data_IF_750296760213
#
_entry.id   IF_750296760213
#
_cell.length_a   1.000
_cell.length_b   1.000
_cell.length_c   1.000
_cell.angle_alpha   90.00
_cell.angle_beta   90.00
_cell.angle_gamma   90.00
#
_symmetry.space_group_name_H-M   'P 1'
#
loop_
_entity.id
_entity.type
_entity.pdbx_description
1 polymer ?
#
# COMPACT_ATOMS: atom_id res chain seq x y z
N UNK A 1 7.15 37.52 0.24
CA UNK A 1 6.70 36.68 -0.81
C UNK A 1 7.88 36.51 -1.43
N UNK A 2 8.47 35.23 -1.27
CA UNK A 2 9.45 34.72 -2.15
C UNK A 2 9.30 34.55 -3.64
N UNK A 3 9.79 35.33 -4.85
CA UNK A 3 9.67 34.80 -5.72
C UNK A 3 9.32 33.73 -6.27
N UNK A 4 8.75 33.18 -6.84
CA UNK A 4 8.03 31.84 -7.36
C UNK A 4 8.94 31.65 -9.00
N UNK A 5 10.43 31.78 -8.77
CA UNK A 5 10.99 31.35 -9.65
C UNK A 5 10.43 30.43 -10.88
N UNK A 6 9.89 29.78 -10.43
CA UNK A 6 9.41 28.49 -11.38
C UNK A 6 10.34 27.32 -11.37
N UNK A 7 11.48 27.30 -10.71
CA UNK A 7 12.70 27.02 -10.92
C UNK A 7 12.07 25.49 -9.51
N UNK A 8 12.84 23.66 -9.55
CA UNK A 8 12.26 22.97 -8.29
C UNK A 8 13.53 23.54 -7.21
N UNK A 9 13.12 23.41 -6.16
CA UNK A 9 14.43 23.24 -4.95
C UNK A 9 15.24 22.64 -5.72
N UNK A 10 16.78 22.21 -4.94
CA UNK A 10 17.58 21.23 -5.41
C UNK A 10 16.82 19.94 -5.02
N UNK A 11 16.80 18.68 -5.19
CA UNK A 11 17.27 17.43 -4.32
C UNK A 11 17.46 17.46 -3.46
N UNK A 12 18.99 18.05 -2.79
CA UNK A 12 19.66 17.89 -2.06
C UNK A 12 18.76 18.45 -0.85
N UNK A 13 17.87 19.26 -1.02
CA UNK A 13 16.92 19.86 -0.10
C UNK A 13 15.14 19.10 0.04
N UNK A 14 15.43 17.45 0.06
CA UNK A 14 14.24 16.59 -0.27
C UNK A 14 13.19 16.67 0.25
N UNK A 15 13.27 17.51 1.30
CA UNK A 15 11.64 17.62 2.11
C UNK A 15 10.60 18.41 1.03
N UNK A 16 11.30 19.96 0.75
CA UNK A 16 11.14 20.69 -0.22
C UNK A 16 11.06 20.57 -1.14
N UNK A 17 11.69 19.72 -2.09
CA UNK A 17 11.55 19.41 -3.25
C UNK A 17 10.76 17.88 -3.85
N UNK A 18 10.82 17.74 -2.68
CA UNK A 18 9.19 16.54 -2.74
C UNK A 18 7.73 17.18 -2.68
N UNK A 19 7.66 18.05 -1.75
CA UNK A 19 6.28 18.37 -1.63
C UNK A 19 5.97 19.28 -3.20
N UNK A 20 6.80 19.94 -3.75
CA UNK A 20 6.75 20.59 -4.55
C UNK A 20 7.16 19.75 -5.71
N UNK A 21 7.47 19.00 -6.01
CA UNK A 21 7.53 17.75 -7.58
C UNK A 21 6.00 17.07 -7.20
N UNK A 22 5.41 16.61 -6.66
CA UNK A 22 3.78 15.99 -6.18
C UNK A 22 3.10 17.03 -6.93
N UNK A 23 3.11 18.41 -6.47
CA UNK A 23 1.90 19.53 -7.10
C UNK A 23 2.67 19.78 -8.51
N UNK A 24 3.74 19.90 -8.76
CA UNK A 24 3.90 20.56 -9.76
C UNK A 24 4.16 19.09 -11.12
N UNK A 25 4.34 18.62 -10.81
CA UNK A 25 4.15 16.93 -11.64
C UNK A 25 2.91 16.37 -11.84
N UNK A 26 1.87 16.96 -11.08
CA UNK A 26 0.34 16.73 -11.02
C UNK A 26 0.12 15.21 -10.86
N UNK A 27 0.97 14.87 -9.14
CA UNK A 27 0.76 14.00 -9.20
C UNK A 27 -0.25 13.75 -7.91
N UNK A 28 -0.58 14.23 -7.02
CA UNK A 28 -1.60 14.36 -5.60
C UNK A 28 -2.01 15.98 -5.86
N UNK A 29 -3.09 15.89 -4.82
CA UNK A 29 -3.45 17.57 -4.48
C UNK A 29 -4.08 17.11 -2.99
N UNK A 30 -3.20 17.84 -1.96
CA UNK A 30 -2.99 17.96 -0.69
C UNK A 30 -4.28 18.99 0.09
N UNK A 31 -4.85 19.54 -1.02
CA UNK A 31 -5.84 20.25 -0.43
C UNK A 31 -7.30 20.18 -0.31
N UNK A 32 -7.26 18.65 -0.32
CA UNK A 32 -9.00 17.76 0.24
C UNK A 32 -9.08 18.26 1.86
N UNK A 33 -10.37 18.39 2.06
CA UNK A 33 -10.37 19.05 3.13
C UNK A 33 -10.47 18.42 4.61
N UNK A 34 -9.78 16.94 4.13
CA UNK A 34 -9.35 15.73 5.20
C UNK A 34 -7.87 15.69 5.46
N UNK A 35 -7.19 15.89 7.06
CA UNK A 35 -6.01 15.31 7.32
C UNK A 35 -5.59 14.27 6.55
N UNK A 36 -4.40 14.05 5.77
CA UNK A 36 -4.31 12.91 5.52
C UNK A 36 -4.80 11.74 4.23
N UNK A 37 -6.04 12.58 3.61
CA UNK A 37 -6.48 11.88 2.86
C UNK A 37 -6.42 13.00 1.99
N UNK A 38 -5.81 12.35 0.25
CA UNK A 38 -5.57 13.08 -0.61
C UNK A 38 -5.92 13.06 -2.56
N UNK A 39 -6.08 13.67 -3.07
CA UNK A 39 -6.90 13.70 -4.04
C UNK A 39 -5.86 13.06 -5.03
N UNK A 40 -5.69 12.26 -5.83
CA UNK A 40 -4.79 11.51 -7.02
C UNK A 40 -5.23 12.29 -8.28
N UNK A 41 -4.32 13.29 -9.18
CA UNK A 41 -4.49 13.80 -10.28
C UNK A 41 -4.16 12.77 -11.73
N UNK A 42 -4.78 13.22 -12.73
CA UNK A 42 -4.82 12.08 -13.45
C UNK A 42 -3.32 11.70 -14.22
N UNK A 43 -2.80 12.48 -13.88
CA UNK A 43 -1.42 12.05 -14.18
C UNK A 43 -0.64 10.85 -13.20
N UNK A 44 -0.56 11.72 -12.05
CA UNK A 44 -0.29 10.51 -11.00
C UNK A 44 -0.90 9.12 -10.70
N UNK A 45 -2.06 9.22 -11.05
CA UNK A 45 -2.79 7.92 -10.74
C UNK A 45 -2.61 7.04 -12.00
N UNK A 46 -2.40 7.80 -13.48
CA UNK A 46 -1.51 6.91 -14.59
C UNK A 46 -0.10 6.64 -14.57
N UNK A 47 0.38 7.18 -13.55
CA UNK A 47 1.49 6.43 -13.00
C UNK A 47 1.77 5.24 -12.23
N UNK A 48 0.44 5.01 -11.15
CA UNK A 48 -0.09 4.27 -10.15
C UNK A 48 -0.59 2.77 -10.99
N UNK A 49 -1.35 3.66 -11.76
CA UNK A 49 -2.26 2.00 -12.44
C UNK A 49 -0.90 1.42 -13.45
N UNK A 50 0.26 1.81 -14.29
CA UNK A 50 0.89 0.95 -14.93
C UNK A 50 2.04 0.60 -13.57
N UNK A 51 2.26 0.74 -12.61
CA UNK A 51 3.48 0.35 -11.53
C UNK A 51 2.59 -1.01 -10.94
N UNK A 52 1.18 -0.65 -10.88
CA UNK A 52 0.40 -1.33 -10.01
C UNK A 52 -0.08 -2.39 -11.23
N UNK A 53 0.09 -2.70 -12.83
CA UNK A 53 -0.48 -3.42 -13.73
C UNK A 53 1.11 -4.29 -13.49
N UNK A 54 2.06 -3.53 -13.39
CA UNK A 54 3.14 -4.68 -12.94
C UNK A 54 3.38 -5.84 -12.33
N UNK A 55 2.62 -5.40 -10.88
CA UNK A 55 2.57 -5.86 -9.78
C UNK A 55 1.92 -6.93 -9.93
N UNK A 56 0.13 -6.73 -10.71
CA UNK A 56 -0.70 -7.55 -11.19
C UNK A 56 -0.25 -8.49 -11.82
N UNK A 57 0.57 -8.34 -12.86
CA UNK A 57 0.99 -9.40 -13.96
C UNK A 57 1.72 -10.41 -13.29
N UNK A 58 3.03 -10.32 -11.70
CA UNK A 58 3.86 -10.50 -11.12
C UNK A 58 2.66 -11.20 -9.87
N UNK A 59 1.55 -11.23 -9.36
CA UNK A 59 0.95 -12.06 -8.77
C UNK A 59 -0.14 -12.84 -9.44
N UNK A 60 -0.51 -12.75 -10.12
CA UNK A 60 -1.22 -13.23 -10.84
C UNK A 60 -0.72 -14.42 -11.91
N UNK A 61 0.51 -15.08 -11.83
CA UNK A 61 1.13 -16.18 -11.37
C UNK A 61 0.68 -17.27 -10.80
N UNK A 62 0.70 -16.78 -9.73
CA UNK A 62 0.28 -17.84 -8.86
C UNK A 62 -0.74 -17.22 -7.91
N UNK A 63 -1.17 -16.40 -8.03
CA UNK A 63 -2.62 -16.12 -6.92
C UNK A 63 -3.55 -15.55 -8.04
N UNK A 64 -5.09 -15.35 -7.23
CA UNK A 64 -5.74 -15.04 -7.90
C UNK A 64 -6.62 -13.76 -7.04
N UNK A 65 -6.68 -12.90 -7.94
CA UNK A 65 -6.88 -11.18 -7.69
C UNK A 65 -8.71 -11.41 -6.88
N UNK A 66 -9.10 -11.24 -5.47
CA UNK A 66 -10.19 -10.72 -4.79
C UNK A 66 -10.47 -9.83 -4.07
N UNK A 67 -11.72 -9.39 -3.86
CA UNK A 67 -12.14 -8.17 -3.05
C UNK A 67 -13.23 -9.00 -2.00
N UNK A 68 -12.95 -8.28 -0.71
CA UNK A 68 -13.54 -8.55 0.67
C UNK A 68 -14.21 -6.94 0.63
N UNK A 69 -14.68 -6.89 1.17
CA UNK A 69 -15.84 -5.76 1.66
C UNK A 69 -14.54 -4.58 2.75
N UNK A 70 -15.02 -3.18 2.53
CA UNK A 70 -14.20 -2.59 3.51
C UNK A 70 -14.58 -2.43 5.43
N UNK A 71 -15.76 -3.24 5.30
CA UNK A 71 -16.21 -3.07 7.02
C UNK A 71 -15.67 -3.97 7.40
N UNK A 72 -15.55 -4.10 8.50
CA UNK A 72 -15.14 -5.10 9.42
C UNK A 72 -16.07 -5.10 10.47
N UNK A 73 -16.69 -6.39 11.47
CA UNK A 73 -17.77 -5.57 12.58
C UNK A 73 -16.99 -5.95 13.61
N UNK A 74 -17.60 -5.50 14.76
CA UNK A 74 -16.15 -4.83 15.56
C UNK A 74 -16.01 -6.38 16.61
N UNK A 75 -17.36 -7.23 16.48
CA UNK A 75 -17.13 -8.33 17.14
C UNK A 75 -15.97 -9.76 16.34
N UNK A 76 -15.45 -9.12 15.01
CA UNK A 76 -14.52 -9.86 13.99
C UNK A 76 -13.19 -9.24 14.18
N UNK A 77 -13.63 -8.08 14.12
CA UNK A 77 -12.24 -6.89 14.69
C UNK A 77 -11.45 -7.46 15.49
N UNK A 78 -12.41 -7.44 16.89
CA UNK A 78 -11.77 -7.82 18.47
C UNK A 78 -11.27 -9.03 18.47
N UNK A 79 -11.39 -10.18 18.00
CA UNK A 79 -11.18 -11.68 18.09
C UNK A 79 -9.53 -11.59 18.50
N UNK A 80 -8.32 -10.86 17.33
CA UNK A 80 -7.20 -11.14 17.55
C UNK A 80 -6.55 -9.80 18.58
N UNK A 81 -6.49 -9.88 20.07
CA UNK A 81 -5.88 -9.37 21.08
C UNK A 81 -4.60 -8.50 21.12
N UNK A 82 -3.52 -9.53 20.52
CA UNK A 82 -2.18 -9.09 20.20
C UNK A 82 -2.32 -8.28 18.59
N UNK A 83 -3.33 -8.58 17.96
CA UNK A 83 -3.12 -7.57 16.36
C UNK A 83 -4.08 -6.30 16.72
N UNK A 84 -5.48 -6.65 17.36
CA UNK A 84 -5.88 -5.02 18.17
C UNK A 84 -5.00 -4.04 18.81
N UNK A 85 -3.82 -4.45 20.01
CA UNK A 85 -3.09 -3.95 20.58
C UNK A 85 -2.85 -3.07 19.65
N UNK A 86 -2.08 -3.47 18.11
CA UNK A 86 -0.85 -3.05 17.40
C UNK A 86 -1.82 -2.08 16.21
N UNK A 87 -3.46 -1.54 16.44
CA UNK A 87 -4.29 -0.76 15.78
C UNK A 87 -5.03 -0.41 16.46
N UNK A 88 -4.98 -0.56 17.62
CA UNK A 88 -6.27 0.40 18.31
C UNK A 88 -6.67 1.53 18.59
N UNK A 89 -5.51 2.48 18.82
CA UNK A 89 -5.49 3.88 17.95
C UNK A 89 -5.37 4.76 17.01
N UNK A 90 -5.61 4.07 16.04
CA UNK A 90 -5.22 3.64 14.36
C UNK A 90 -6.58 3.86 13.67
N UNK A 91 -7.49 3.29 14.70
CA UNK A 91 -8.78 2.57 13.81
C UNK A 91 -10.16 3.34 13.89
N UNK A 92 -10.61 3.72 12.68
CA UNK A 92 -11.87 4.39 12.31
C UNK A 92 -13.25 3.49 12.22
N UNK A 93 -13.79 3.88 13.17
CA UNK A 93 -15.49 3.20 13.26
C UNK A 93 -16.41 4.31 12.77
N UNK A 94 -17.46 3.42 12.20
CA UNK A 94 -18.83 3.51 11.62
C UNK A 94 -19.83 3.39 12.90
N UNK A 95 -20.46 4.23 13.30
CA UNK A 95 -20.96 4.09 14.26
C UNK A 95 -22.67 4.07 13.74
N UNK A 96 -22.82 4.74 13.03
CA UNK A 96 -24.17 5.43 12.35
C UNK A 96 -24.11 4.68 10.78
N UNK A 97 -25.57 4.11 10.89
CA UNK A 97 -26.25 3.76 9.53
C UNK A 97 -27.65 4.33 8.93
N UNK A 98 -26.94 6.09 7.91
CA UNK A 98 -28.20 6.98 7.94
C UNK A 98 -28.15 7.69 8.98
N UNK A 99 -29.22 7.88 9.85
CA UNK A 99 -29.59 8.99 11.06
C UNK A 99 -29.38 8.09 12.66
N UNK A 100 -29.51 6.40 12.22
CA UNK A 100 -29.98 5.53 13.43
C UNK A 100 -28.07 4.95 13.86
N UNK A 101 -27.99 4.86 15.18
CA UNK A 101 -26.72 3.97 15.62
C UNK A 101 -26.46 2.08 15.02
N UNK A 102 -25.66 1.78 14.89
CA UNK A 102 -25.57 1.12 14.14
C UNK A 102 -26.17 -0.06 16.00
N UNK A 103 -26.55 -1.14 15.39
CA UNK A 103 -26.29 -2.26 16.70
C UNK A 103 -24.75 -2.74 16.89
N UNK A 104 -23.89 -3.02 15.60
CA UNK A 104 -22.48 -3.47 15.78
C UNK A 104 -21.91 -2.67 15.15
N UNK A 105 -20.74 -1.26 15.83
CA UNK A 105 -19.87 -0.88 15.06
C UNK A 105 -19.06 -1.10 14.28
N UNK A 106 -18.89 -0.94 12.54
CA UNK A 106 -18.04 -1.21 11.82
C UNK A 106 -16.90 -0.68 11.78
N UNK A 107 -15.31 -1.11 11.96
CA UNK A 107 -14.83 -0.25 11.64
C UNK A 107 -13.88 -0.46 10.15
N UNK A 108 -13.67 0.73 9.52
CA UNK A 108 -13.04 0.48 8.58
C UNK A 108 -11.22 -0.04 8.93
N UNK A 109 -10.82 -1.10 7.82
CA UNK A 109 -10.13 -2.02 7.71
C UNK A 109 -8.78 -1.21 7.62
N UNK A 110 -7.88 -1.22 8.77
CA UNK A 110 -6.38 -0.49 9.07
C UNK A 110 -5.45 -1.69 8.22
N UNK A 111 -6.07 -2.80 7.46
CA UNK A 111 -5.72 -4.12 7.44
C UNK A 111 -6.49 -5.04 7.43
N UNK A 112 -6.30 -6.08 6.46
CA UNK A 112 -7.49 -6.92 6.29
C UNK A 112 -7.46 -8.68 6.49
N UNK A 113 -6.18 -8.99 7.63
CA UNK A 113 -6.87 -10.11 8.36
C UNK A 113 -8.23 -10.79 9.15
N UNK A 114 -8.18 -9.63 10.07
CA UNK A 114 -9.56 -9.59 10.78
C UNK A 114 -11.27 -9.83 9.52
N UNK A 115 -10.82 -9.40 8.69
CA UNK A 115 -12.08 -9.09 7.25
C UNK A 115 -11.90 -10.81 6.61
N UNK A 116 -10.39 -11.25 6.47
CA UNK A 116 -10.33 -12.53 5.41
C UNK A 116 -11.08 -13.52 6.40
N UNK A 117 -10.15 -13.82 7.41
CA UNK A 117 -9.81 -15.54 7.76
C UNK A 117 -10.84 -15.48 8.49
N UNK A 118 -12.50 -15.42 9.01
CA UNK A 118 -13.48 -15.66 9.25
C UNK A 118 -14.12 -16.08 7.78
N UNK A 119 -14.33 -15.90 6.82
CA UNK A 119 -14.11 -16.76 5.49
C UNK A 119 -13.43 -17.46 5.24
N UNK A 120 -12.21 -17.68 5.46
CA UNK A 120 -11.28 -18.35 5.16
C UNK A 120 -11.55 -19.80 5.76
N UNK A 121 -12.26 -19.58 7.26
CA UNK A 121 -12.72 -20.61 7.87
C UNK A 121 -13.95 -21.57 7.34
N UNK A 122 -14.74 -20.71 6.83
CA UNK A 122 -16.02 -20.99 5.79
C UNK A 122 -15.24 -22.00 4.57
N UNK A 123 -14.27 -21.49 3.84
CA UNK A 123 -14.23 -22.46 2.59
C UNK A 123 -12.87 -23.31 2.97
N UNK A 124 -12.26 -23.01 3.65
CA UNK A 124 -11.18 -24.31 3.44
C UNK A 124 -11.69 -25.40 4.55
N UNK A 125 -11.54 -26.33 4.29
CA UNK A 125 -11.95 -27.77 4.77
C UNK A 125 -11.81 -28.90 4.84
N UNK A 126 -10.97 -29.14 3.21
CA UNK A 126 -10.02 -30.37 3.21
C UNK A 126 -8.47 -29.79 2.72
N UNK A 127 -7.63 -30.56 3.02
CA UNK A 127 -6.31 -30.89 2.33
C UNK A 127 -5.85 -30.15 0.90
N UNK A 128 -7.02 -30.51 0.19
CA UNK A 128 -7.36 -30.29 -1.13
C UNK A 128 -7.94 -28.90 -1.67
N UNK A 129 -8.46 -28.63 -0.69
CA UNK A 129 -8.61 -26.88 -1.03
C UNK A 129 -7.33 -25.88 -0.53
N UNK A 130 -6.07 -26.55 -0.58
CA UNK A 130 -4.69 -25.91 -0.09
C UNK A 130 -3.56 -26.23 -0.96
N UNK A 131 -2.85 -25.16 -1.40
CA UNK A 131 -2.91 -24.15 -0.98
C UNK A 131 -3.99 -22.71 -1.41
N UNK A 132 -4.48 -22.11 -0.73
CA UNK A 132 -5.29 -20.98 -0.95
C UNK A 132 -4.27 -19.85 -1.31
N UNK A 133 -4.27 -19.49 -2.42
CA UNK A 133 -3.47 -17.86 -2.35
C UNK A 133 -4.30 -16.85 -3.23
N UNK A 134 -4.87 -16.03 -2.20
CA UNK A 134 -5.61 -14.87 -2.77
C UNK A 134 -4.93 -13.67 -2.63
N UNK A 135 -5.17 -12.16 -3.18
CA UNK A 135 -4.86 -10.86 -3.10
C UNK A 135 -5.61 -9.88 -3.40
N UNK A 136 -5.76 -8.44 -2.68
CA UNK A 136 -6.59 -7.29 -3.20
C UNK A 136 -5.72 -6.14 -3.66
N UNK A 137 -6.15 -5.16 -3.90
CA UNK A 137 -5.54 -3.93 -3.86
C UNK A 137 -7.20 -2.74 -3.20
N UNK A 138 -6.66 -2.23 -2.60
CA UNK A 138 -7.49 -1.74 -1.76
C UNK A 138 -7.54 -0.65 -0.60
N UNK A 139 -8.19 0.02 -0.33
CA UNK A 139 -8.09 1.20 0.48
C UNK A 139 -8.05 0.55 1.85
N UNK A 140 -7.07 1.14 2.38
CA UNK A 140 -6.93 0.85 4.24
C UNK A 140 -7.05 1.80 4.55
N UNK A 141 -7.28 1.86 5.69
CA UNK A 141 -7.29 3.14 6.70
C UNK A 141 -7.11 3.01 8.17
N UNK A 142 -5.62 4.37 8.55
CA UNK A 142 -4.99 3.78 9.64
C UNK A 142 -5.38 5.65 10.58
N UNK A 143 -5.54 5.98 11.36
CA UNK A 143 -5.51 7.15 12.10
C UNK A 143 -4.39 7.75 12.80
N UNK A 144 -3.79 7.93 11.55
CA UNK A 144 -1.99 8.29 11.78
C UNK A 144 -1.69 9.93 12.31
N UNK A 145 -1.64 9.84 13.79
CA UNK A 145 -1.61 10.77 14.98
C UNK A 145 -0.17 11.70 14.29
N UNK A 146 0.70 11.13 13.66
CA UNK A 146 1.20 11.83 13.36
C UNK A 146 1.79 12.97 12.36
N UNK A 147 2.89 13.39 11.78
CA UNK A 147 2.91 14.31 10.36
C UNK A 147 2.56 13.57 9.46
N UNK A 148 1.55 13.67 8.51
CA UNK A 148 1.39 13.30 7.66
C UNK A 148 2.04 13.70 6.22
N UNK A 149 2.51 12.98 5.35
CA UNK A 149 3.58 13.23 4.24
C UNK A 149 2.69 12.00 2.89
N UNK A 150 2.54 13.19 1.66
CA UNK A 150 2.12 12.40 0.32
C UNK A 150 2.73 11.11 0.04
N UNK A 151 1.67 9.89 0.07
CA UNK A 151 2.47 8.37 -0.61
C UNK A 151 3.60 7.69 0.37
N UNK A 152 3.99 8.60 1.62
CA UNK A 152 4.74 7.87 2.50
C UNK A 152 3.93 7.65 3.82
N UNK A 153 3.07 8.38 4.21
CA UNK A 153 2.48 8.31 5.50
C UNK A 153 1.31 9.20 5.26
N UNK A 154 -0.14 8.30 5.16
CA UNK A 154 -1.22 8.89 4.98
C UNK A 154 -2.48 7.85 5.95
N UNK A 155 -3.53 8.38 5.82
CA UNK A 155 -4.61 8.02 6.40
C UNK A 155 -5.65 7.50 6.04
N UNK A 156 -5.84 7.55 4.69
CA UNK A 156 -6.18 6.17 3.90
C UNK A 156 -4.97 5.97 2.81
N UNK A 157 -4.68 4.87 2.43
CA UNK A 157 -4.05 4.12 1.50
C UNK A 157 -4.60 3.62 0.93
N UNK A 158 -4.75 4.31 -0.25
CA UNK A 158 -5.94 4.25 -1.86
C UNK A 158 -5.15 3.15 -2.34
N UNK A 159 -4.10 2.12 -1.92
CA UNK A 159 -3.22 1.45 -3.07
C UNK A 159 -2.63 0.37 -2.25
N UNK A 160 -3.14 -0.29 -1.04
CA UNK A 160 -2.85 -1.46 -0.86
C UNK A 160 -2.84 -2.30 -1.05
N UNK A 161 -2.01 -3.17 -1.95
CA UNK A 161 -2.04 -4.40 -2.15
C UNK A 161 -1.79 -5.36 -0.99
N UNK A 162 -2.37 -6.36 -0.64
CA UNK A 162 -2.50 -7.52 0.35
C UNK A 162 -2.63 -8.71 -0.22
N UNK A 163 -1.81 -9.31 -0.22
CA UNK A 163 -1.85 -10.90 -0.78
C UNK A 163 -2.42 -12.02 1.17
N UNK A 164 -2.81 -13.07 1.01
CA UNK A 164 -3.44 -13.51 2.08
C UNK A 164 -3.03 -15.04 1.54
N UNK A 165 -2.17 -15.90 2.16
CA UNK A 165 -2.34 -17.05 1.68
C UNK A 165 -2.71 -18.13 2.80
N UNK A 166 -2.72 -19.59 2.53
CA UNK A 166 -3.26 -20.34 3.48
C UNK A 166 -2.24 -21.65 3.23
N UNK A 167 -1.89 -22.56 3.79
CA UNK A 167 -0.96 -23.51 3.25
C UNK A 167 -1.00 -24.60 4.16
N UNK A 168 -0.99 -26.00 4.27
CA UNK A 168 -1.45 -27.28 4.97
C UNK A 168 -0.15 -27.04 6.30
N UNK A 169 1.26 -26.97 5.55
CA UNK A 169 2.32 -27.14 6.40
C UNK A 169 2.91 -25.88 6.86
N UNK A 170 4.07 -25.66 7.62
CA UNK A 170 4.72 -24.52 8.07
C UNK A 170 5.89 -24.42 7.00
N UNK A 171 6.23 -25.51 6.64
CA UNK A 171 7.58 -25.48 5.34
C UNK A 171 6.84 -24.77 4.47
N UNK A 172 5.92 -25.31 3.38
CA UNK A 172 5.25 -24.42 2.80
C UNK A 172 4.54 -22.94 2.41
N UNK A 173 4.02 -22.85 3.99
CA UNK A 173 4.07 -21.10 4.04
C UNK A 173 5.42 -20.62 4.09
N UNK A 174 6.46 -21.32 5.15
CA UNK A 174 8.46 -20.68 4.87
C UNK A 174 8.31 -20.29 3.33
N UNK A 175 8.15 -21.53 2.38
CA UNK A 175 8.75 -20.93 1.28
C UNK A 175 7.68 -20.52 0.54
N UNK A 176 6.69 -19.87 0.90
CA UNK A 176 5.73 -18.72 0.61
C UNK A 176 5.90 -17.45 0.63
N UNK A 177 6.92 -17.67 1.65
CA UNK A 177 7.72 -15.80 2.04
C UNK A 177 8.70 -15.99 1.22
N UNK A 178 9.61 -16.62 0.72
CA UNK A 178 10.68 -16.70 -0.05
C UNK A 178 10.05 -16.25 -1.35
N UNK A 179 8.72 -16.44 -2.13
CA UNK A 179 8.64 -16.61 -3.46
C UNK A 179 7.54 -15.55 -3.50
N UNK A 180 7.19 -14.61 -2.63
CA UNK A 180 6.70 -13.01 -2.39
C UNK A 180 8.00 -12.81 -2.05
N UNK A 181 8.77 -12.70 -1.33
CA UNK A 181 10.33 -12.21 -1.59
C UNK A 181 10.72 -11.94 -2.90
N UNK A 182 10.62 -12.96 -4.04
CA UNK A 182 10.92 -12.95 -5.25
C UNK A 182 10.01 -12.04 -5.98
N UNK A 183 9.22 -12.41 -6.14
CA UNK A 183 8.16 -11.33 -6.37
C UNK A 183 8.23 -9.94 -6.21
N UNK A 184 8.34 -9.58 -5.31
CA UNK A 184 9.06 -8.02 -4.72
C UNK A 184 10.10 -8.09 -5.42
N UNK A 185 11.34 -8.44 -5.52
CA UNK A 185 12.48 -7.90 -5.67
C UNK A 185 12.09 -7.78 -7.23
N UNK A 186 11.38 -8.85 -8.00
CA UNK A 186 11.08 -8.75 -9.89
C UNK A 186 10.38 -7.33 -9.67
N UNK A 187 9.83 -7.37 -8.95
CA UNK A 187 8.58 -5.91 -9.19
C UNK A 187 9.52 -4.90 -9.01
N UNK A 188 10.71 -4.70 -8.07
CA UNK A 188 10.94 -2.99 -7.49
C UNK A 188 11.93 -3.25 -8.91
N UNK A 189 12.80 -4.38 -9.13
CA UNK A 189 13.97 -4.35 -10.44
C UNK A 189 13.39 -3.92 -11.66
N UNK A 190 11.84 -4.35 -11.71
CA UNK A 190 11.42 -3.93 -13.00
C UNK A 190 11.60 -2.06 -12.80
N UNK A 191 11.43 -1.66 -12.12
CA UNK A 191 10.78 -0.43 -11.52
C UNK A 191 12.43 0.64 -11.65
N UNK A 192 13.31 -0.39 -11.08
CA UNK A 192 14.94 -0.22 -10.59
C UNK A 192 14.74 0.97 -9.34
N UNK A 193 14.16 0.20 -9.09
CA UNK A 193 14.13 0.69 -7.36
C UNK A 193 15.31 -0.19 -6.45
N UNK A 194 16.02 0.17 -6.14
CA UNK A 194 17.03 -0.44 -5.31
C UNK A 194 17.06 -0.97 -3.65
N UNK A 195 16.56 -2.27 -3.46
CA UNK A 195 15.87 -2.24 -2.45
C UNK A 195 16.97 -3.24 -1.15
N UNK A 196 16.82 -3.07 0.12
CA UNK A 196 17.55 -4.15 1.18
C UNK A 196 16.35 -4.51 1.74
N UNK A 197 16.56 -6.03 1.82
CA UNK A 197 15.88 -7.01 2.23
C UNK A 197 16.23 -7.16 4.00
N UNK A 198 15.63 -7.25 4.90
CA UNK A 198 16.07 -7.23 6.34
C UNK A 198 14.91 -7.89 6.85
N UNK A 199 15.01 -9.36 7.82
CA UNK A 199 14.42 -9.48 8.80
C UNK A 199 14.03 -8.29 10.14
N UNK A 200 13.26 -8.21 10.37
CA UNK A 200 13.03 -7.07 11.91
C UNK A 200 12.83 -8.05 12.94
N UNK A 201 13.41 -7.15 13.80
CA UNK A 201 14.01 -7.67 15.16
C UNK A 201 12.09 -7.81 15.78
N UNK A 202 12.30 -9.03 16.96
CA UNK A 202 10.99 -9.34 17.29
C UNK A 202 10.48 -7.87 18.09
N UNK A 203 10.69 -6.93 18.27
CA UNK A 203 9.98 -5.81 18.83
C UNK A 203 9.14 -4.65 17.96
N UNK A 204 9.79 -5.00 16.57
CA UNK A 204 9.51 -4.77 15.31
C UNK A 204 8.74 -5.13 14.14
N UNK A 205 8.04 -6.28 15.10
CA UNK A 205 7.83 -7.53 13.54
C UNK A 205 6.46 -7.00 13.82
N UNK A 206 5.26 -7.33 12.35
CA UNK A 206 3.68 -7.25 12.60
C UNK A 206 3.16 -7.70 13.61
N UNK A 207 1.72 -7.37 14.75
CA UNK A 207 1.26 -8.14 15.43
C UNK A 207 1.05 -8.78 14.94
N UNK A 208 1.17 -10.23 15.59
CA UNK A 208 0.80 -11.28 15.25
C UNK A 208 1.49 -12.21 14.10
N UNK A 209 2.66 -11.96 13.75
CA UNK A 209 3.47 -12.56 13.31
C UNK A 209 4.12 -13.65 13.72
N UNK A 210 4.85 -14.58 13.41
CA UNK A 210 6.10 -15.42 13.83
C UNK A 210 7.54 -14.47 13.70
N UNK A 211 7.72 -14.03 11.99
CA UNK A 211 8.58 -13.33 11.88
C UNK A 211 8.11 -12.40 10.73
N UNK A 212 8.84 -11.06 10.62
CA UNK A 212 8.29 -10.35 9.37
C UNK A 212 9.66 -9.60 8.58
N UNK A 213 9.70 -9.73 7.33
CA UNK A 213 10.69 -9.38 6.58
C UNK A 213 10.79 -8.35 5.99
N UNK A 214 11.09 -7.14 5.88
CA UNK A 214 11.07 -5.72 5.64
C UNK A 214 11.66 -5.74 4.18
N UNK A 215 11.19 -5.06 3.07
CA UNK A 215 11.81 -4.40 1.95
C UNK A 215 11.79 -3.25 2.04
N UNK A 216 12.73 -2.55 1.97
CA UNK A 216 13.19 -1.26 2.36
C UNK A 216 14.01 -0.44 1.40
N UNK A 217 14.25 0.57 0.63
CA UNK A 217 14.92 1.47 -0.13
C UNK A 217 15.15 2.48 0.83
N UNK A 218 16.49 3.27 0.18
CA UNK A 218 17.36 4.55 0.76
C UNK A 218 16.45 5.37 -0.22
N UNK A 219 16.20 6.51 0.84
CA UNK A 219 15.82 7.65 -0.06
C UNK A 219 17.08 8.95 0.21
N UNK A 220 16.70 9.62 -0.50
CA UNK A 220 17.27 10.98 -1.09
C UNK A 220 17.90 11.50 -0.19
N UNK A 221 17.33 11.69 1.50
CA UNK A 221 18.30 12.45 2.44
C UNK A 221 18.52 11.16 3.45
N UNK A 222 18.94 10.38 2.96
CA UNK A 222 19.86 8.95 3.40
C UNK A 222 18.80 8.23 4.66
N UNK A 223 17.68 8.54 4.44
CA UNK A 223 16.50 7.32 5.31
C UNK A 223 16.40 6.35 4.83
N UNK A 224 15.76 5.36 5.42
CA UNK A 224 15.23 4.03 5.20
C UNK A 224 14.00 4.32 5.25
N UNK A 225 12.80 3.77 3.49
CA UNK A 225 11.33 3.40 3.34
C UNK A 225 11.23 2.41 3.36
N UNK A 226 10.42 1.55 4.16
CA UNK A 226 9.66 0.19 4.27
C UNK A 226 8.69 0.75 2.96
N UNK A 227 8.66 -0.23 1.65
CA UNK A 227 7.96 -0.35 0.72
C UNK A 227 7.40 -1.57 0.14
N UNK A 228 7.74 -2.74 1.11
CA UNK A 228 6.96 -3.80 1.18
C UNK A 228 7.19 -4.76 2.43
N UNK A 229 6.48 -5.30 2.51
CA UNK A 229 6.76 -6.30 3.96
C UNK A 229 6.15 -7.92 3.66
N UNK A 230 6.27 -8.92 3.77
CA UNK A 230 6.37 -9.86 4.17
C UNK A 230 6.44 -10.70 5.53
N UNK A 231 5.38 -11.38 5.59
CA UNK A 231 5.10 -11.94 6.95
C UNK A 231 4.38 -13.02 7.42
N UNK A 232 5.31 -14.32 8.37
CA UNK A 232 4.85 -15.20 8.07
C UNK A 232 3.84 -15.57 9.79
N UNK A 233 3.07 -15.76 9.60
CA UNK A 233 1.80 -15.82 10.72
C UNK A 233 1.78 -16.76 11.69
N UNK A 234 2.70 -17.84 10.87
CA UNK A 234 2.11 -19.36 11.86
C UNK A 234 0.63 -19.64 11.50
N UNK A 235 0.13 -20.39 12.33
CA UNK A 235 -1.21 -20.66 12.94
C UNK A 235 -1.94 -19.84 13.89
N UNK A 236 -1.04 -18.82 14.40
CA UNK A 236 -1.56 -18.18 15.32
C UNK A 236 -3.79 -17.42 14.97
N UNK A 237 -3.56 -17.08 13.87
CA UNK A 237 -4.55 -16.29 13.43
C UNK A 237 -5.31 -17.69 12.37
N UNK A 238 -4.97 -18.71 12.44
CA UNK A 238 -5.44 -20.15 12.01
C UNK A 238 -6.78 -20.39 13.71
N UNK A 239 -5.72 -20.30 14.61
CA UNK A 239 -6.30 -20.46 15.97
C UNK A 239 -7.29 -19.92 16.71
N UNK A 240 -6.80 -18.74 16.35
CA UNK A 240 -7.76 -17.01 16.56
C UNK A 240 -9.19 -17.78 15.90
N UNK A 241 -9.26 -17.43 14.44
CA UNK A 241 -10.61 -17.94 13.47
C UNK A 241 -11.03 -19.29 13.35
N UNK A 242 -10.56 -20.29 13.50
CA UNK A 242 -10.66 -21.49 13.28
C UNK A 242 -10.58 -21.92 11.88
N UNK A 243 -9.43 -21.53 11.57
CA UNK A 243 -8.95 -22.29 10.23
C UNK A 243 -8.75 -23.65 9.68
N UNK A 244 -9.40 -24.57 10.10
CA UNK A 244 -8.73 -26.33 10.38
C UNK A 244 -9.31 -26.52 8.67
N UNK A 245 -8.09 -27.64 8.12
CA UNK A 245 -8.80 -28.59 7.43
C UNK A 245 -9.11 -30.11 7.56
N UNK A 246 -9.36 -30.73 6.81
CA UNK A 246 -8.95 -32.45 7.09
C UNK A 246 -7.60 -32.94 6.60
N UNK A 247 -6.52 -33.61 7.43
CA UNK A 247 -5.52 -33.92 6.28
C UNK A 247 -5.22 -34.89 5.73
N UNK A 248 -4.79 -35.50 5.00
CA UNK A 248 -4.85 -36.55 4.63
C UNK A 248 -4.81 -38.26 5.47
N UNK A 249 -4.34 -38.05 6.21
CA UNK A 249 -4.82 -38.89 7.35
C UNK A 249 -6.28 -38.97 7.70
N UNK A 250 -6.78 -38.02 7.79
CA UNK A 250 -8.02 -37.44 8.37
C UNK A 250 -8.24 -36.95 10.01
N UNK A 251 -7.24 -36.57 10.08
CA UNK A 251 -7.09 -35.57 11.21
C UNK A 251 -7.44 -34.28 10.74
N UNK A 252 -7.98 -33.45 11.93
CA UNK A 252 -8.11 -32.16 11.70
C UNK A 252 -7.10 -31.11 11.94
N UNK A 253 -6.34 -30.67 11.57
CA UNK A 253 -5.49 -29.37 11.52
C UNK A 253 -5.56 -28.46 11.84
N UNK A 254 -4.84 -27.60 11.90
CA UNK A 254 -4.84 -26.01 11.56
C UNK A 254 -3.47 -25.77 10.57
N UNK A 255 -4.28 -24.43 9.65
CA UNK A 255 -3.64 -24.44 8.55
C UNK A 255 -3.09 -23.34 9.06
N UNK A 256 -1.40 -23.18 8.05
CA UNK A 256 -0.47 -22.30 8.55
C UNK A 256 -0.41 -21.17 6.86
N UNK A 257 -0.34 -20.20 7.96
CA UNK A 257 -0.79 -18.28 6.87
C UNK A 257 0.49 -17.76 6.72
N UNK A 258 0.23 -16.91 5.48
CA UNK A 258 1.62 -16.08 5.50
C UNK A 258 0.96 -14.87 5.19
N UNK A 259 0.88 -13.54 5.16
CA UNK A 259 0.48 -12.60 4.49
C UNK A 259 1.54 -11.21 3.77
N UNK A 260 1.61 -10.33 3.23
CA UNK A 260 2.06 -9.64 2.72
C UNK A 260 2.07 -8.22 2.05
N UNK A 261 2.46 -6.85 2.05
CA UNK A 261 1.84 -5.98 1.65
C UNK A 261 2.62 -4.91 0.46
N UNK A 262 2.32 -4.69 0.41
CA UNK A 262 2.87 -3.36 -1.34
C UNK A 262 1.94 -1.91 -0.73
N UNK A 263 2.30 -0.49 -0.35
CA UNK A 263 1.65 0.23 -0.49
C UNK A 263 1.37 1.56 -1.72
N UNK A 264 1.22 2.59 -1.54
CA UNK A 264 1.93 3.58 -2.39
C UNK A 264 3.12 4.33 -2.12
N UNK A 265 3.92 3.94 -1.41
CA UNK A 265 5.03 4.07 -0.82
C UNK A 265 5.89 3.32 -1.84
N UNK A 266 5.58 2.72 -2.76
CA UNK A 266 6.47 2.38 -4.02
C UNK A 266 6.53 3.24 -4.89
N UNK A 267 5.05 4.13 -5.16
CA UNK A 267 5.12 5.35 -6.22
C UNK A 267 5.86 6.19 -5.36
N UNK A 268 5.94 6.81 -4.51
CA UNK A 268 7.18 7.39 -3.37
C UNK A 268 8.37 7.20 -3.84
N UNK A 269 8.99 6.20 -4.14
CA UNK A 269 10.04 5.45 -4.11
C UNK A 269 10.62 5.81 -5.76
N UNK A 270 9.66 5.41 -6.28
CA UNK A 270 9.69 5.69 -7.79
C UNK A 270 10.25 7.26 -8.25
N UNK A 271 9.60 8.07 -7.59
CA UNK A 271 9.42 9.56 -7.53
C UNK A 271 11.12 10.09 -6.97
N UNK A 272 10.82 9.53 -5.85
CA UNK A 272 12.23 10.10 -5.25
C UNK A 272 13.40 9.36 -5.57
N UNK A 273 13.82 8.36 -6.19
CA UNK A 273 14.83 7.70 -6.66
C UNK A 273 15.12 8.23 -7.39
N UNK A 274 14.28 8.18 -8.80
CA UNK A 274 14.00 8.65 -10.17
C UNK A 274 14.70 10.01 -10.76
N UNK A 275 13.47 10.99 -9.59
CA UNK A 275 13.59 12.28 -10.09
C UNK A 275 14.65 12.97 -9.51
N UNK A 276 14.80 14.46 -10.64
CA UNK A 276 16.35 15.09 -10.67
C UNK A 276 15.63 16.40 -10.05
N UNK A 277 16.96 17.59 -10.24
CA UNK A 277 16.66 19.02 -9.91
C UNK A 277 15.43 19.74 -10.72
N UNK A 278 15.52 18.70 -12.18
CA UNK A 278 14.49 19.38 -13.02
C UNK A 278 13.25 18.65 -13.12
N UNK A 279 12.71 17.79 -12.30
CA UNK A 279 11.84 16.92 -11.70
C UNK A 279 11.59 15.63 -12.19
N UNK A 280 10.39 15.36 -12.53
CA UNK A 280 10.02 14.06 -12.21
C UNK A 280 10.40 13.24 -13.52
N UNK A 281 12.03 12.25 -13.22
CA UNK A 281 12.05 11.09 -14.40
C UNK A 281 11.29 9.47 -13.98
N UNK A 282 10.18 9.72 -15.50
CA UNK A 282 9.79 8.57 -15.29
C UNK A 282 10.21 7.45 -16.45
N UNK A 283 10.26 5.83 -15.75
CA UNK A 283 10.92 5.13 -17.10
C UNK A 283 9.46 4.89 -18.29
N UNK A 284 10.25 4.80 -19.46
CA UNK A 284 9.32 4.38 -20.56
C UNK A 284 7.94 3.74 -20.05
N UNK A 285 8.08 2.52 -19.47
CA UNK A 285 7.26 1.50 -19.06
C UNK A 285 6.01 2.20 -18.22
N UNK A 286 6.52 3.34 -17.14
CA UNK A 286 5.47 4.01 -16.63
C UNK A 286 4.72 5.31 -17.06
N UNK A 287 5.30 5.40 -18.40
CA UNK A 287 4.91 6.83 -19.13
C UNK A 287 3.47 7.11 -19.53
N UNK A 288 2.99 7.77 -19.32
CA UNK A 288 1.57 8.05 -20.18
C UNK A 288 1.77 7.94 -21.57
N UNK A 289 1.02 7.30 -22.28
CA UNK A 289 1.07 6.87 -24.05
C UNK A 289 0.45 8.86 -24.33
N UNK A 290 1.74 8.76 -24.66
CA UNK A 290 1.71 10.46 -25.47
C UNK A 290 -0.03 10.97 -25.61
N UNK A 291 -0.81 11.89 -25.07
CA UNK A 291 -1.80 12.73 -26.07
C UNK A 291 -0.80 13.51 -26.45
N UNK A 292 -1.27 14.26 -27.63
CA UNK A 292 -0.16 15.06 -28.37
C UNK A 292 0.26 16.74 -28.35
N UNK A 293 0.67 16.79 -26.69
CA UNK A 293 0.63 18.23 -26.59
C UNK A 293 2.00 18.19 -25.37
N UNK A 294 2.69 16.93 -25.50
CA UNK A 294 4.68 17.05 -25.58
C UNK A 294 5.32 16.84 -26.57
N UNK A 295 5.92 18.06 -26.75
CA UNK A 295 7.19 18.18 -27.36
C UNK A 295 8.50 17.03 -27.34
N UNK A 296 9.10 16.63 -27.69
CA UNK A 296 9.97 15.78 -27.27
C UNK A 296 10.81 16.93 -27.81
N UNK A 297 11.76 17.17 -26.92
CA UNK A 297 13.38 17.13 -27.48
C UNK A 297 14.29 16.36 -27.78
N UNK A 298 14.72 16.09 -28.79
CA UNK A 298 16.15 14.74 -28.79
C UNK A 298 16.79 14.80 -28.23
N UNK A 299 17.79 13.45 -27.84
CA UNK A 299 18.79 13.36 -27.78
C UNK A 299 19.00 12.54 -25.83
N UNK A 300 19.28 11.45 -26.12
CA UNK A 300 19.07 10.15 -24.70
C UNK A 300 17.50 10.11 -24.42
N UNK A 301 17.39 8.31 -24.41
CA UNK A 301 15.96 7.51 -24.21
C UNK A 301 15.55 8.69 -22.94
N UNK A 302 15.55 9.06 -22.38
CA UNK A 302 14.42 9.61 -21.24
C UNK A 302 13.73 11.63 -21.75
N UNK A 303 12.43 11.02 -21.82
CA UNK A 303 12.08 12.69 -22.21
C UNK A 303 11.09 12.89 -21.27
N UNK A 304 11.54 14.21 -21.14
CA UNK A 304 11.09 15.09 -20.27
C UNK A 304 9.58 15.50 -20.30
N UNK A 305 9.27 15.79 -18.61
CA UNK A 305 7.53 16.30 -19.06
C UNK A 305 7.37 17.70 -18.49
N UNK A 306 7.80 18.59 -19.07
CA UNK A 306 7.48 20.18 -19.04
C UNK A 306 6.01 20.70 -18.89
N UNK A 307 5.65 21.15 -18.12
CA UNK A 307 3.89 21.58 -17.65
C UNK A 307 3.22 21.79 -18.88
N UNK A 308 1.76 21.74 -18.60
CA UNK A 308 1.07 22.43 -18.87
C UNK A 308 1.00 23.66 -18.75
N UNK A 309 0.07 24.99 -19.65
CA UNK A 309 0.14 25.87 -19.41
C UNK A 309 -0.60 26.41 -18.15
N UNK A 310 -0.39 27.77 -16.63
CA UNK A 310 -1.30 28.22 -15.74
C UNK A 310 -2.12 28.24 -16.11
N UNK A 311 -3.36 27.54 -15.10
CA UNK A 311 -4.69 28.23 -15.09
C UNK A 311 -4.25 29.29 -13.75
N UNK A 312 -4.70 30.98 -14.00
CA UNK A 312 -4.64 31.16 -12.90
C UNK A 312 -5.25 30.98 -11.65
N UNK A 313 -4.43 31.22 -10.24
CA UNK A 313 -5.04 31.12 -8.85
C UNK A 313 -5.97 32.54 -9.08
N UNK A 314 -7.35 32.02 -9.07
CA UNK A 314 -8.22 33.00 -8.83
C UNK A 314 -9.04 32.98 -6.91
N UNK A 315 -8.58 33.90 -6.43
CA UNK A 315 -8.90 33.77 -5.06
C UNK A 315 -10.36 33.89 -5.15
N UNK A 316 -10.80 33.09 -4.19
CA UNK A 316 -12.24 32.85 -4.02
C UNK A 316 -12.48 33.56 -2.42
N UNK A 317 -12.60 35.18 -2.52
CA UNK A 317 -13.19 35.53 -1.15
C UNK A 317 -13.97 34.87 -0.71
N UNK A 318 -14.24 34.42 0.44
CA UNK A 318 -15.48 33.78 1.23
C UNK A 318 -15.91 35.76 1.42
N UNK A 319 -17.98 35.12 1.00
CA UNK A 319 -18.75 36.61 1.66
C UNK A 319 -18.81 36.07 2.74
N UNK A 320 -18.74 36.74 4.14
CA UNK A 320 -18.84 36.69 5.15
C UNK A 320 -20.22 36.88 5.51
N UNK A 321 -21.20 35.75 6.39
CA UNK A 321 -22.36 35.55 7.19
C UNK A 321 -22.51 36.63 8.28
N UNK A 322 -23.00 37.38 8.47
CA UNK A 322 -23.60 38.19 9.81
C UNK A 322 -24.42 37.25 10.34
#
# INVERSE_FOLDING_TARGET
MEEDTGALPRKEDFSRWYNEILWRAEIMDVRYPVKGLYVWYPHGFAVRKRAYGILRDLMDREHEETMFPLLIPETEFMKEATHIKGFEDEVYWVTHGGKNELDVPLALRPTSETAIYPMYSLWIRSHTDLPLKLYQIVNTFRYETKHTRPLIRLREITSFKEAHTVHATREEAAAQVEVALGLYREFYDSLRVPVIVSRRPDWDKFPGADYTIAVDTIMPDGKTLQIGTVHMLGDHFSRTYEITYEGADGEQQYAYQTCYGISERSIAAIISVHGDDKGLVLRPRLRRSRSSSCRSSSGNGATRCSRPPRRSRRNSKKPGLS
#
